data_IF_281019803877
#
_entry.id   IF_281019803877
#
_cell.length_a   1.000
_cell.length_b   1.000
_cell.length_c   1.000
_cell.angle_alpha   90.00
_cell.angle_beta   90.00
_cell.angle_gamma   90.00
#
_symmetry.space_group_name_H-M   'P 1'
#
loop_
_entity.id
_entity.type
_entity.pdbx_description
1 polymer ?
#
# COMPACT_ATOMS: atom_id res chain seq x y z
N UNK A 1 21.86 20.45 6.15
CA UNK A 1 20.10 20.52 5.59
C UNK A 1 20.03 20.13 3.96
N UNK A 2 19.91 21.15 3.22
CA UNK A 2 20.21 21.30 2.22
C UNK A 2 20.32 19.98 1.11
N UNK A 3 22.05 19.70 1.63
CA UNK A 3 22.35 18.40 1.18
C UNK A 3 21.84 17.14 1.88
N UNK A 4 21.56 17.09 3.18
CA UNK A 4 20.82 16.17 4.09
C UNK A 4 19.31 16.11 3.60
N UNK A 5 18.49 16.78 2.71
CA UNK A 5 17.15 16.94 2.69
C UNK A 5 17.14 16.20 1.04
N UNK A 6 18.35 16.45 0.27
CA UNK A 6 18.37 16.24 -1.32
C UNK A 6 18.45 14.50 -1.11
N UNK A 7 18.94 13.74 -0.01
CA UNK A 7 18.91 12.19 0.00
C UNK A 7 17.33 11.76 0.64
N UNK A 8 16.79 12.50 1.34
CA UNK A 8 15.30 12.34 2.19
C UNK A 8 14.07 12.24 0.55
N UNK A 9 14.70 13.45 -0.53
CA UNK A 9 13.22 13.58 -0.82
C UNK A 9 13.81 13.41 -2.41
N UNK A 10 12.29 13.38 -3.25
CA UNK A 10 12.65 13.16 -4.64
C UNK A 10 12.60 14.52 -5.65
N UNK A 11 12.47 15.00 -4.77
CA UNK A 11 12.47 16.99 -6.02
C UNK A 11 13.52 17.53 -5.84
N UNK A 12 14.46 17.77 -6.62
CA UNK A 12 15.61 18.48 -6.73
C UNK A 12 16.18 19.70 -6.53
N UNK A 13 14.84 20.62 -6.61
CA UNK A 13 14.69 21.85 -5.98
C UNK A 13 13.25 22.18 -5.36
N UNK A 14 13.17 21.98 -4.27
CA UNK A 14 12.06 21.95 -3.44
C UNK A 14 11.22 23.46 -3.66
N UNK A 15 12.28 24.35 -3.14
CA UNK A 15 12.04 25.98 -2.78
C UNK A 15 11.18 26.15 -4.20
N UNK A 16 11.88 26.02 -5.19
CA UNK A 16 11.07 26.81 -6.96
C UNK A 16 10.80 25.88 -8.03
N UNK A 17 10.40 24.40 -7.46
CA UNK A 17 9.25 24.03 -7.80
C UNK A 17 8.10 24.16 -7.53
N UNK A 18 7.12 24.40 -8.62
CA UNK A 18 5.85 24.73 -8.31
C UNK A 18 4.81 22.82 -8.25
N UNK A 19 3.98 22.84 -7.33
CA UNK A 19 3.07 21.63 -7.15
C UNK A 19 2.80 20.61 -8.77
N UNK A 20 2.54 21.34 -9.41
CA UNK A 20 1.69 20.92 -10.83
C UNK A 20 3.05 20.33 -11.42
N UNK A 21 4.44 21.00 -11.28
CA UNK A 21 5.44 20.55 -11.86
C UNK A 21 6.09 19.15 -11.34
N UNK A 22 6.25 19.35 -9.90
CA UNK A 22 6.09 18.50 -9.09
C UNK A 22 5.77 16.80 -9.17
N UNK A 23 4.11 17.26 -9.37
CA UNK A 23 3.59 16.19 -10.22
C UNK A 23 4.05 15.16 -11.58
N UNK A 24 4.12 16.33 -12.50
CA UNK A 24 4.33 15.79 -13.57
C UNK A 24 5.74 15.31 -13.49
N UNK A 25 6.71 16.08 -12.94
CA UNK A 25 8.36 14.62 -12.66
C UNK A 25 8.03 13.47 -11.75
N UNK A 26 6.98 13.41 -10.62
CA UNK A 26 7.11 12.06 -10.42
C UNK A 26 5.69 11.27 -11.01
N UNK A 27 5.37 11.29 -11.75
CA UNK A 27 4.72 10.49 -12.67
C UNK A 27 5.67 9.86 -13.74
N UNK A 28 6.86 10.95 -14.42
CA UNK A 28 7.55 10.33 -14.97
C UNK A 28 8.50 9.48 -14.59
N UNK A 29 9.20 9.94 -13.29
CA UNK A 29 9.98 9.17 -12.77
C UNK A 29 9.82 7.57 -12.06
N UNK A 30 7.99 7.53 -11.51
CA UNK A 30 7.08 5.95 -11.45
C UNK A 30 7.30 5.80 -13.04
N UNK A 31 7.01 6.10 -14.12
CA UNK A 31 6.88 5.72 -15.06
C UNK A 31 8.29 4.66 -15.56
N UNK A 32 9.14 5.24 -15.43
CA UNK A 32 10.68 5.42 -15.26
C UNK A 32 11.00 4.21 -14.63
N UNK A 33 10.42 4.27 -13.56
CA UNK A 33 11.04 3.16 -12.34
C UNK A 33 9.98 2.03 -12.41
N UNK A 34 8.61 1.82 -12.96
CA UNK A 34 7.96 0.65 -13.24
C UNK A 34 8.80 -0.66 -14.01
N UNK A 35 9.18 -1.48 -13.41
CA UNK A 35 9.47 -2.70 -14.70
C UNK A 35 8.90 -4.05 -14.54
N UNK A 36 8.22 -4.03 -15.65
CA UNK A 36 7.36 -5.52 -15.40
C UNK A 36 7.97 -6.51 -14.98
N UNK A 37 8.76 -7.36 -15.43
CA UNK A 37 9.72 -8.27 -15.24
C UNK A 37 9.99 -8.46 -13.33
N UNK A 38 10.20 -7.69 -12.89
CA UNK A 38 10.08 -7.41 -11.32
C UNK A 38 8.54 -7.75 -10.58
N UNK A 39 7.62 -7.39 -11.54
CA UNK A 39 6.90 -7.06 -11.18
C UNK A 39 5.32 -8.21 -11.37
N UNK A 40 6.23 -8.92 -12.41
CA UNK A 40 5.51 -10.85 -12.60
C UNK A 40 6.73 -11.41 -12.08
N UNK A 41 7.96 -11.32 -11.40
CA UNK A 41 8.52 -12.03 -10.37
C UNK A 41 7.82 -12.29 -9.22
N UNK A 42 6.92 -10.90 -8.85
CA UNK A 42 6.33 -10.69 -7.67
C UNK A 42 5.36 -11.47 -7.89
N UNK A 43 4.51 -11.49 -8.95
CA UNK A 43 3.28 -11.66 -9.21
C UNK A 43 3.58 -13.46 -9.22
N UNK A 44 4.65 -14.31 -9.98
CA UNK A 44 4.44 -15.91 -9.98
C UNK A 44 5.26 -16.40 -8.59
N UNK A 45 5.93 -15.40 -8.10
CA UNK A 45 7.11 -16.19 -6.82
C UNK A 45 6.28 -15.47 -5.69
N UNK A 46 4.72 -15.56 -5.24
CA UNK A 46 4.43 -14.53 -4.19
C UNK A 46 4.23 -15.38 -2.57
N UNK A 47 5.19 -16.62 -2.90
CA UNK A 47 4.83 -16.69 -1.47
C UNK A 47 5.38 -16.31 -0.49
N UNK A 48 6.54 -15.31 0.01
CA UNK A 48 7.06 -14.77 0.75
C UNK A 48 5.80 -13.48 1.13
N UNK A 49 5.32 -12.95 -0.13
CA UNK A 49 3.85 -12.19 -0.41
C UNK A 49 2.97 -12.77 0.46
N UNK A 50 2.43 -13.63 0.20
CA UNK A 50 1.34 -14.27 0.89
C UNK A 50 1.48 -14.87 2.32
N UNK A 51 2.91 -14.46 2.57
CA UNK A 51 2.66 -14.65 4.33
C UNK A 51 2.86 -13.63 4.71
N UNK A 52 3.59 -12.38 4.38
CA UNK A 52 3.21 -11.34 4.67
C UNK A 52 1.58 -10.46 4.98
N UNK A 53 1.09 -10.84 3.76
CA UNK A 53 -0.09 -10.24 3.29
C UNK A 53 -1.39 -11.38 4.71
N UNK A 54 -0.41 -12.32 5.42
CA UNK A 54 -1.41 -13.18 6.62
C UNK A 54 -0.77 -12.63 7.84
N UNK A 55 -0.03 -11.63 8.12
CA UNK A 55 0.19 -10.69 9.30
C UNK A 55 -0.86 -10.03 9.63
N UNK A 56 -1.04 -10.35 11.24
CA UNK A 56 -2.17 -9.14 11.82
C UNK A 56 -1.53 -8.10 12.48
N UNK A 57 -1.42 -7.33 12.17
CA UNK A 57 -1.29 -6.14 12.74
C UNK A 57 -1.84 -5.66 14.32
N UNK A 58 -1.67 -4.63 14.93
CA UNK A 58 -2.59 -4.70 16.31
C UNK A 58 -3.99 -3.87 16.59
N UNK A 59 -3.90 -3.10 14.79
CA UNK A 59 -5.27 -2.87 14.55
C UNK A 59 -6.55 -3.66 14.39
N UNK A 60 -6.22 -4.86 13.66
CA UNK A 60 -6.96 -5.48 13.14
C UNK A 60 -7.78 -5.78 14.29
N UNK A 61 -7.52 -6.40 15.62
CA UNK A 61 -7.61 -6.97 16.80
C UNK A 61 -8.70 -5.79 17.55
N UNK A 62 -8.04 -4.54 17.32
CA UNK A 62 -8.64 -4.09 18.00
C UNK A 62 -9.83 -2.87 17.43
N UNK A 63 -9.89 -3.26 16.28
CA UNK A 63 -10.97 -3.25 14.89
C UNK A 63 -11.98 -3.99 15.46
N UNK A 64 -11.45 -5.55 14.93
CA UNK A 64 -12.79 -6.54 15.72
C UNK A 64 -13.26 -6.39 17.22
N UNK A 65 -12.94 -6.07 18.20
CA UNK A 65 -13.33 -5.80 19.40
C UNK A 65 -14.34 -4.10 19.09
N UNK A 66 -14.05 -3.76 18.42
CA UNK A 66 -14.90 -2.27 18.19
C UNK A 66 -15.93 -2.86 17.58
N UNK A 67 -16.21 -3.13 16.52
CA UNK A 67 -17.16 -3.98 15.80
C UNK A 67 -18.00 -4.79 16.68
N UNK A 68 -17.19 -5.66 17.20
CA UNK A 68 -18.30 -6.66 18.62
C UNK A 68 -18.95 -5.76 19.30
N UNK A 69 -18.44 -4.65 20.15
CA UNK A 69 -18.50 -3.70 21.06
C UNK A 69 -20.11 -2.69 20.56
N UNK A 70 -20.00 -2.79 19.28
CA UNK A 70 -21.19 -2.00 18.44
C UNK A 70 -22.39 -2.41 18.30
N UNK A 71 -22.53 -3.93 18.48
CA UNK A 71 -23.53 -4.82 17.73
C UNK A 71 -24.52 -5.14 19.40
N UNK A 72 -23.63 -5.08 20.22
CA UNK A 72 -23.94 -4.59 21.41
C UNK A 72 -24.41 -3.40 22.19
N UNK A 73 -26.30 -3.71 22.67
CA UNK A 73 -26.29 -2.13 22.72
C UNK A 73 -26.22 -1.28 23.62
N UNK A 74 -26.35 -0.35 23.16
CA UNK A 74 -26.00 1.08 24.29
C UNK A 74 -26.32 1.31 25.44
N UNK A 75 -25.18 0.97 26.24
CA UNK A 75 -25.18 1.59 27.10
C UNK A 75 -23.90 1.76 28.03
N UNK A 76 -23.37 3.19 28.18
CA UNK A 76 -22.84 3.78 29.58
C UNK A 76 -21.86 4.63 28.52
N UNK A 77 -21.45 5.83 29.07
CA UNK A 77 -20.60 7.01 28.40
C UNK A 77 -19.01 7.01 29.09
N UNK A 78 -18.53 5.65 29.15
CA UNK A 78 -17.25 5.42 29.38
C UNK A 78 -16.45 5.35 28.25
N UNK A 79 -14.99 5.99 28.33
CA UNK A 79 -14.41 6.03 27.18
C UNK A 79 -13.51 5.50 26.85
N UNK A 80 -14.19 4.41 25.84
CA UNK A 80 -13.86 2.84 25.38
C UNK A 80 -12.82 3.57 24.38
N UNK A 81 -11.55 2.57 24.67
CA UNK A 81 -10.25 3.06 24.61
C UNK A 81 -9.82 1.81 24.22
N UNK A 82 -9.89 1.92 22.72
CA UNK A 82 -9.59 0.38 21.97
C UNK A 82 -7.68 0.53 21.19
N UNK A 83 -7.30 1.75 21.60
CA UNK A 83 -6.04 2.25 21.61
C UNK A 83 -4.86 2.43 22.88
N UNK A 84 -3.95 1.62 23.10
CA UNK A 84 -3.15 1.89 24.36
C UNK A 84 -1.65 2.63 24.33
N UNK A 85 -1.55 3.53 24.46
CA UNK A 85 0.01 4.19 24.27
C UNK A 85 1.08 3.81 25.81
N UNK A 86 2.27 3.39 25.18
CA UNK A 86 2.85 3.09 25.81
C UNK A 86 3.58 4.43 26.74
N UNK A 87 4.93 3.69 27.65
CA UNK A 87 5.15 5.09 28.47
C UNK A 87 6.27 6.09 27.46
N UNK A 88 6.85 5.34 26.48
CA UNK A 88 7.52 5.90 25.52
C UNK A 88 6.98 7.02 24.75
N UNK A 89 5.95 6.48 24.13
CA UNK A 89 4.67 7.04 23.31
C UNK A 89 4.26 8.14 23.68
N UNK A 90 3.99 8.10 25.37
CA UNK A 90 3.59 8.98 26.29
C UNK A 90 4.79 10.09 26.49
N UNK A 91 5.57 10.02 26.89
CA UNK A 91 7.19 11.04 26.86
C UNK A 91 7.08 11.78 25.58
N UNK A 92 7.02 11.06 24.29
CA UNK A 92 7.40 11.90 23.19
C UNK A 92 5.90 12.39 23.08
N UNK A 93 4.88 12.47 23.58
CA UNK A 93 3.34 13.96 23.37
C UNK A 93 4.09 14.76 24.19
N UNK A 94 4.61 14.52 25.50
CA UNK A 94 5.06 15.26 26.49
C UNK A 94 5.93 16.29 25.66
N UNK A 95 6.70 15.99 25.05
CA UNK A 95 7.88 16.91 24.22
C UNK A 95 7.04 17.68 23.08
N UNK A 96 6.05 17.25 22.79
CA UNK A 96 5.31 18.10 21.54
C UNK A 96 5.10 19.71 22.71
N UNK A 97 5.04 20.70 21.45
CA UNK A 97 4.61 21.89 22.28
C UNK A 97 3.05 22.03 21.57
N UNK A 98 2.55 22.96 22.07
CA UNK A 98 1.13 23.06 22.42
C UNK A 98 0.57 23.55 21.58
N UNK A 99 0.41 23.29 20.12
CA UNK A 99 0.49 24.32 18.99
C UNK A 99 -1.02 24.35 18.18
N UNK A 100 -1.41 25.66 18.28
CA UNK A 100 -2.93 25.23 16.78
C UNK A 100 -2.53 26.04 15.41
N UNK A 101 -3.04 25.12 14.95
CA UNK A 101 -3.02 25.32 13.36
C UNK A 101 -4.52 25.91 12.99
N UNK A 102 -3.91 27.35 12.16
CA UNK A 102 -5.21 27.98 11.67
C UNK A 102 -5.29 27.97 10.18
N UNK A 103 -6.16 26.79 9.68
CA UNK A 103 -5.99 26.50 8.00
C UNK A 103 -7.95 26.54 7.75
N UNK A 104 -7.32 27.21 6.68
CA UNK A 104 -8.31 27.27 5.34
C UNK A 104 -9.15 26.45 5.07
N UNK A 105 -10.33 26.03 4.23
CA UNK A 105 -11.10 24.85 3.94
C UNK A 105 -9.92 24.30 2.93
N UNK A 106 -8.99 24.74 1.89
CA UNK A 106 -8.35 24.15 1.15
C UNK A 106 -7.14 23.33 1.66
N UNK A 107 -6.00 24.22 2.48
CA UNK A 107 -5.48 23.86 3.66
C UNK A 107 -5.55 22.50 4.14
N UNK A 108 -6.73 22.60 4.59
CA UNK A 108 -7.51 21.45 5.99
C UNK A 108 -7.92 20.36 4.78
N UNK A 109 -8.08 20.40 3.29
CA UNK A 109 -8.29 19.72 2.60
C UNK A 109 -7.35 18.47 2.26
N UNK A 110 -6.20 19.04 2.02
CA UNK A 110 -4.52 19.01 1.78
C UNK A 110 -4.12 18.21 2.95
N UNK A 111 -4.28 18.49 4.09
CA UNK A 111 -4.03 18.01 5.42
C UNK A 111 -4.75 16.62 5.92
N UNK A 112 -5.82 16.46 5.65
CA UNK A 112 -6.55 14.88 5.79
C UNK A 112 -6.22 14.19 4.26
N UNK A 113 -5.68 14.64 2.90
CA UNK A 113 -5.01 13.66 1.83
C UNK A 113 -3.51 13.32 2.28
N UNK A 114 -2.69 14.22 2.67
CA UNK A 114 -1.49 13.83 3.05
C UNK A 114 -1.82 13.08 4.18
N UNK A 115 -2.58 12.89 5.54
CA UNK A 115 -2.61 12.07 6.19
C UNK A 115 -2.87 10.63 6.09
N UNK A 116 -4.25 10.07 4.65
CA UNK A 116 -4.15 9.11 4.27
C UNK A 116 -3.22 9.00 3.18
N UNK A 117 -1.93 9.26 2.70
CA UNK A 117 -0.83 9.12 2.05
C UNK A 117 0.28 8.99 3.08
N UNK A 118 0.01 9.26 3.69
CA UNK A 118 1.39 8.91 4.94
C UNK A 118 0.76 7.79 5.66
N UNK A 119 -0.40 7.17 6.07
CA UNK A 119 -0.82 6.09 6.46
C UNK A 119 -0.98 4.84 5.65
N UNK A 120 -1.27 5.26 4.68
CA UNK A 120 -1.09 3.93 3.32
C UNK A 120 0.12 3.75 3.43
N UNK A 121 1.14 4.47 3.38
CA UNK A 121 2.97 3.75 3.13
C UNK A 121 3.43 3.61 4.65
N UNK A 122 2.68 4.09 6.20
CA UNK A 122 2.81 3.05 7.36
C UNK A 122 2.05 1.57 7.15
N UNK A 123 1.44 1.11 6.72
CA UNK A 123 0.28 0.22 6.67
C UNK A 123 1.39 -1.12 5.92
N UNK A 124 1.31 -0.61 4.40
CA UNK A 124 2.53 -1.45 4.16
C UNK A 124 3.38 -1.47 4.36
N UNK A 125 4.34 -0.70 5.29
CA UNK A 125 5.68 -1.32 5.98
C UNK A 125 5.31 -2.29 7.16
N UNK A 126 4.30 -2.09 7.87
CA UNK A 126 4.08 -2.94 9.51
C UNK A 126 3.81 -4.36 8.25
N UNK A 127 3.26 -4.21 7.05
CA UNK A 127 2.70 -5.26 6.47
C UNK A 127 4.06 -6.28 6.43
N UNK A 128 4.88 -5.72 5.58
CA UNK A 128 5.70 -6.43 5.01
C UNK A 128 6.92 -6.59 6.35
N UNK A 129 6.88 -5.83 6.79
CA UNK A 129 7.81 -6.04 7.72
C UNK A 129 7.54 -7.21 9.53
N UNK A 130 6.49 -7.30 9.26
CA UNK A 130 5.62 -7.87 9.70
C UNK A 130 5.45 -7.08 11.13
N UNK A 131 5.45 -5.94 11.40
CA UNK A 131 6.02 -4.93 12.41
C UNK A 131 7.02 -4.72 13.41
N UNK A 132 7.90 -5.56 13.20
CA UNK A 132 9.30 -4.95 13.11
C UNK A 132 9.84 -4.06 12.41
N UNK A 133 10.63 -3.16 12.86
CA UNK A 133 11.63 -1.83 12.39
C UNK A 133 13.16 -2.54 11.96
N UNK A 134 13.32 -1.86 10.80
CA UNK A 134 14.50 -2.52 10.27
C UNK A 134 14.92 -1.07 9.42
N UNK A 135 16.29 -1.21 9.13
CA UNK A 135 17.14 0.04 8.23
C UNK A 135 16.40 0.58 7.71
N UNK A 136 15.52 -0.17 6.44
CA UNK A 136 14.63 -0.02 5.59
C UNK A 136 13.19 0.95 5.81
N UNK A 137 12.75 0.96 6.82
CA UNK A 137 11.39 0.85 7.67
C UNK A 137 11.53 2.56 7.21
N UNK A 138 12.55 3.41 7.47
CA UNK A 138 12.45 5.18 7.02
C UNK A 138 12.06 5.15 5.19
N UNK A 139 13.13 4.24 4.50
CA UNK A 139 12.95 3.94 3.50
C UNK A 139 11.48 4.25 2.39
N UNK A 140 10.71 2.85 3.29
CA UNK A 140 9.86 2.65 2.82
C UNK A 140 8.28 3.73 2.53
N UNK A 141 8.32 3.76 4.48
CA UNK A 141 7.75 4.70 4.75
C UNK A 141 7.72 6.18 3.81
N UNK A 142 8.90 6.87 3.97
CA UNK A 142 9.35 8.40 2.79
C UNK A 142 9.00 7.85 1.18
N UNK A 143 9.44 6.78 0.74
CA UNK A 143 9.50 6.56 -0.20
C UNK A 143 8.37 6.07 -0.80
N UNK A 144 7.03 5.33 -0.45
CA UNK A 144 5.71 4.99 -0.75
C UNK A 144 5.14 6.39 -0.17
N UNK A 145 5.13 7.44 0.48
CA UNK A 145 4.31 8.68 0.67
C UNK A 145 5.20 9.93 -0.39
N UNK A 146 3.77 10.18 -1.44
CA UNK A 146 4.51 11.21 -2.07
C UNK A 146 4.24 12.69 -1.48
N UNK A 147 3.54 12.74 -0.23
CA UNK A 147 3.17 13.93 0.15
C UNK A 147 4.87 13.88 0.87
N UNK A 148 5.55 13.37 1.48
CA UNK A 148 6.62 13.54 2.36
C UNK A 148 7.88 13.23 0.83
N UNK A 149 7.76 12.27 0.13
CA UNK A 149 9.10 12.21 -1.08
C UNK A 149 8.90 13.43 -2.43
N UNK A 150 8.21 13.70 -2.60
CA UNK A 150 7.52 14.87 -3.69
C UNK A 150 6.79 15.64 -3.44
N UNK A 151 6.91 15.75 -1.82
CA UNK A 151 6.06 17.20 -1.37
C UNK A 151 4.99 17.18 -2.07
N UNK A 152 4.13 16.67 -2.57
CA UNK A 152 2.77 16.65 -3.31
C UNK A 152 1.55 17.31 -2.18
N UNK A 153 1.04 17.73 -3.13
CA UNK A 153 -0.28 17.91 -2.54
C UNK A 153 -1.27 17.68 -3.09
N UNK A 154 -2.72 16.77 -2.72
CA UNK A 154 -3.38 15.89 -3.24
C UNK A 154 -4.60 17.18 -3.99
N UNK A 155 -5.62 16.23 -4.35
CA UNK A 155 -7.10 17.22 -4.14
C UNK A 155 -8.28 16.47 -4.20
N UNK A 156 -7.77 14.71 -4.51
CA UNK A 156 -8.66 13.75 -4.15
C UNK A 156 -8.10 12.83 -3.78
N UNK A 157 -9.46 11.85 -3.08
CA UNK A 157 -8.82 10.43 -2.57
C UNK A 157 -8.15 9.44 -3.59
N UNK A 158 -8.64 9.65 -4.38
CA UNK A 158 -8.10 8.62 -5.80
C UNK A 158 -7.05 8.75 -5.91
N UNK A 159 -6.41 10.22 -6.10
CA UNK A 159 -5.27 10.29 -6.51
C UNK A 159 -4.36 9.90 -5.64
N UNK A 160 -4.54 10.39 -4.35
CA UNK A 160 -4.00 9.71 -3.27
C UNK A 160 -3.35 8.08 -3.31
N UNK A 161 -4.48 7.62 -3.82
CA UNK A 161 -4.78 6.10 -3.67
C UNK A 161 -3.84 5.39 -5.12
N UNK A 162 -3.93 5.56 -6.49
CA UNK A 162 -3.03 5.66 -7.63
C UNK A 162 -1.85 6.06 -7.49
N UNK A 163 -1.33 7.12 -6.63
CA UNK A 163 -0.09 7.80 -6.08
C UNK A 163 0.54 6.61 -5.66
N UNK A 164 -0.14 6.34 -4.18
CA UNK A 164 0.52 5.13 -3.52
C UNK A 164 0.39 3.85 -4.54
N UNK A 165 -0.43 3.38 -5.19
CA UNK A 165 -0.17 1.88 -5.57
C UNK A 165 0.76 2.05 -6.61
N UNK A 166 0.94 3.14 -7.47
CA UNK A 166 1.90 3.36 -8.30
C UNK A 166 3.22 3.22 -7.82
N UNK A 167 3.44 3.40 -6.48
CA UNK A 167 4.91 4.34 -5.91
C UNK A 167 5.14 1.99 -5.50
N UNK A 168 4.20 1.76 -4.77
CA UNK A 168 4.28 0.19 -3.96
C UNK A 168 4.87 -0.79 -5.72
N UNK A 169 4.20 -0.35 -6.41
CA UNK A 169 4.73 -0.92 -7.79
C UNK A 169 6.01 -0.71 -8.41
N UNK A 170 6.68 0.14 -7.66
CA UNK A 170 7.76 0.67 -8.55
C UNK A 170 9.10 0.66 -7.67
N UNK A 171 8.75 0.61 -6.22
CA UNK A 171 10.09 1.40 -5.81
C UNK A 171 10.43 -0.18 -4.58
N UNK A 172 9.84 -0.50 -3.74
CA UNK A 172 9.80 -1.48 -2.57
C UNK A 172 10.20 -2.65 -3.10
N UNK A 173 10.78 -3.70 -2.31
CA UNK A 173 11.40 -5.55 -2.58
C UNK A 173 9.97 -6.12 -3.16
N UNK A 174 9.16 -5.71 -2.58
CA UNK A 174 7.71 -6.63 -2.78
C UNK A 174 6.87 -5.37 -3.64
N UNK A 175 6.95 -5.85 -4.78
CA UNK A 175 6.18 -4.78 -5.80
C UNK A 175 4.42 -5.90 -6.38
N UNK A 176 3.92 -5.86 -5.39
CA UNK A 176 2.14 -6.76 -5.74
C UNK A 176 1.25 -6.00 -5.24
N UNK A 177 0.03 -5.72 -6.09
CA UNK A 177 -1.17 -5.00 -5.90
C UNK A 177 -2.03 -5.59 -4.65
N UNK A 178 -1.82 -6.61 -4.38
CA UNK A 178 -1.92 -7.26 -3.42
C UNK A 178 -1.85 -6.09 -1.39
N UNK A 179 -0.90 -5.87 -1.79
CA UNK A 179 -0.15 -5.33 -0.42
C UNK A 179 -1.16 -3.72 -0.89
N UNK A 180 -1.27 -3.26 -1.76
CA UNK A 180 -1.72 -1.90 -1.76
C UNK A 180 -2.71 -1.56 -1.45
N UNK A 181 -4.17 -2.95 -2.13
CA UNK A 181 -5.73 -3.42 -1.52
C UNK A 181 -5.22 -3.28 0.11
N UNK A 182 -4.26 -3.99 0.84
CA UNK A 182 -4.38 -4.78 1.98
C UNK A 182 -3.99 -3.58 3.23
N UNK A 183 -2.60 -2.16 2.35
CA UNK A 183 -2.90 -0.82 3.05
C UNK A 183 -3.89 -0.09 3.11
N UNK A 184 -4.87 0.04 1.70
CA UNK A 184 -6.33 0.28 2.13
C UNK A 184 -7.01 -0.18 3.21
N UNK A 185 -7.15 -1.28 3.10
CA UNK A 185 -8.05 -1.36 4.00
C UNK A 185 -7.70 -1.74 5.67
N UNK A 186 -6.35 -1.60 5.82
CA UNK A 186 -5.82 -1.14 7.00
C UNK A 186 -5.80 0.41 7.48
N UNK A 187 -5.62 1.00 6.43
CA UNK A 187 -6.13 2.91 6.46
C UNK A 187 -7.22 2.71 7.21
N UNK A 188 -8.01 1.86 6.34
CA UNK A 188 -9.88 2.40 6.96
C UNK A 188 -10.45 1.92 8.00
N UNK A 189 -9.56 0.85 8.33
CA UNK A 189 -9.57 0.27 9.80
C UNK A 189 -9.07 1.35 11.10
N UNK A 190 -7.87 1.68 10.87
CA UNK A 190 -7.58 2.43 11.48
C UNK A 190 -7.72 3.85 11.63
N UNK A 191 -8.72 4.25 10.51
CA UNK A 191 -9.23 5.96 11.03
C UNK A 191 -10.49 5.42 11.52
N UNK A 192 -11.49 3.94 11.55
CA UNK A 192 -12.36 3.83 12.05
C UNK A 192 -12.32 3.67 13.67
N UNK A 193 -11.44 3.20 13.92
CA UNK A 193 -10.69 3.17 15.15
C UNK A 193 -10.56 4.74 16.13
N UNK A 194 -9.98 5.92 15.24
CA UNK A 194 -10.34 7.09 15.37
C UNK A 194 -9.04 7.85 15.96
N UNK A 195 -9.62 9.01 16.13
CA UNK A 195 -8.23 10.01 16.36
C UNK A 195 -6.84 9.26 17.31
N UNK A 196 -6.94 8.56 18.13
CA UNK A 196 -6.20 8.08 19.29
C UNK A 196 -5.46 6.68 18.35
N UNK A 197 -6.08 5.73 17.19
CA UNK A 197 -5.06 4.83 16.46
C UNK A 197 -4.23 5.63 15.25
N UNK A 198 -5.04 6.87 14.82
CA UNK A 198 -3.97 7.24 13.48
C UNK A 198 -2.99 8.15 14.75
N UNK A 199 -2.90 8.95 15.73
CA UNK A 199 -2.06 9.55 16.72
C UNK A 199 -0.70 8.50 16.75
N UNK A 200 -1.04 7.00 17.33
CA UNK A 200 -0.26 5.62 17.41
C UNK A 200 0.76 5.27 16.40
N UNK A 201 -0.48 5.24 15.35
CA UNK A 201 0.36 5.37 13.82
C UNK A 201 1.64 6.38 13.36
N UNK A 202 1.07 7.68 13.83
CA UNK A 202 1.79 8.58 13.62
C UNK A 202 3.31 9.27 14.79
N UNK A 203 3.11 8.57 15.84
CA UNK A 203 4.02 8.35 16.83
C UNK A 203 4.94 7.68 16.49
N UNK A 204 4.41 6.24 15.75
CA UNK A 204 5.39 4.91 15.78
C UNK A 204 6.34 5.46 14.29
N UNK A 205 5.28 6.35 13.30
CA UNK A 205 6.87 6.80 12.10
C UNK A 205 7.42 7.39 12.48
N UNK A 206 7.29 8.75 13.64
CA UNK A 206 8.09 9.62 14.41
C UNK A 206 9.44 9.06 14.74
N UNK A 207 9.28 7.53 15.69
CA UNK A 207 10.24 6.83 16.08
C UNK A 207 10.92 6.40 14.76
N UNK A 208 10.40 5.72 13.83
CA UNK A 208 11.01 5.51 12.57
C UNK A 208 12.37 6.02 11.97
N UNK A 209 11.61 7.45 11.56
CA UNK A 209 12.62 8.70 10.85
C UNK A 209 13.66 9.17 12.15
N UNK A 210 13.46 9.21 13.66
CA UNK A 210 14.35 9.81 14.43
C UNK A 210 15.58 8.72 14.40
N UNK A 211 15.46 7.38 14.30
CA UNK A 211 16.55 5.88 14.68
C UNK A 211 16.91 6.44 12.91
N UNK A 212 16.41 7.14 11.58
CA UNK A 212 17.53 7.14 10.24
C UNK A 212 17.97 8.50 10.28
N UNK A 213 19.19 8.33 10.17
CA UNK A 213 19.68 10.12 9.47
C UNK A 213 19.58 9.84 8.12
N UNK A 214 19.47 10.73 7.13
CA UNK A 214 18.85 12.13 7.41
C UNK A 214 16.94 12.29 7.51
N UNK A 215 16.39 10.92 7.74
CA UNK A 215 14.88 10.74 7.69
C UNK A 215 14.14 11.51 9.06
N UNK A 216 15.15 12.36 9.88
CA UNK A 216 14.40 12.95 10.98
C UNK A 216 13.95 14.24 10.95
N UNK A 217 14.27 15.08 9.63
CA UNK A 217 13.89 16.20 9.15
C UNK A 217 12.30 16.25 8.42
N UNK A 218 12.00 14.78 8.15
CA UNK A 218 10.50 14.80 8.26
C UNK A 218 9.74 15.08 8.96
N UNK A 219 10.23 14.19 10.21
CA UNK A 219 9.58 14.68 11.66
C UNK A 219 9.63 16.36 12.23
N UNK A 220 10.48 17.20 11.62
CA UNK A 220 9.67 18.30 11.71
C UNK A 220 9.29 18.95 10.56
N UNK A 221 9.25 18.68 9.49
CA UNK A 221 8.66 19.25 8.55
C UNK A 221 6.73 18.80 8.42
N UNK A 222 6.79 17.44 8.80
CA UNK A 222 5.79 16.69 8.60
C UNK A 222 4.89 16.42 9.82
N UNK A 223 5.87 15.06 10.46
CA UNK A 223 4.97 14.15 11.78
C UNK A 223 4.87 14.77 12.76
N UNK A 224 5.79 15.90 13.47
CA UNK A 224 5.27 16.38 14.48
C UNK A 224 4.18 17.51 14.18
N UNK A 225 3.67 18.09 13.53
CA UNK A 225 2.33 18.75 13.00
C UNK A 225 1.21 18.29 13.15
N UNK A 226 1.35 17.12 12.37
CA UNK A 226 0.41 16.38 12.42
C UNK A 226 -0.08 15.62 13.99
N UNK A 227 1.26 14.49 14.29
CA UNK A 227 0.48 14.41 15.84
C UNK A 227 0.09 15.46 16.44
N UNK A 228 0.21 16.38 16.45
CA UNK A 228 -0.04 17.72 17.77
C UNK A 228 -1.52 18.01 16.94
N UNK A 229 -1.53 17.74 15.38
CA UNK A 229 -2.82 18.27 14.69
C UNK A 229 -3.70 17.31 14.93
N UNK A 230 -3.46 16.80 14.88
CA UNK A 230 -5.03 14.89 14.86
C UNK A 230 -5.54 14.91 16.19
N UNK A 231 -4.75 15.37 17.59
CA UNK A 231 -5.41 15.48 18.68
C UNK A 231 -6.38 16.14 19.01
N UNK A 232 -6.33 17.39 17.92
CA UNK A 232 -7.65 18.51 18.30
C UNK A 232 -8.64 18.83 17.39
N UNK A 233 -8.28 17.32 16.08
CA UNK A 233 -9.38 17.47 14.83
C UNK A 233 -10.56 16.74 16.01
N UNK A 234 -11.88 17.28 15.14
CA UNK A 234 -13.05 16.44 15.13
C UNK A 234 -12.84 15.33 14.97
N UNK A 235 -13.69 14.48 15.40
CA UNK A 235 -14.21 12.91 15.27
C UNK A 235 -14.88 12.68 14.46
N UNK A 236 -15.67 14.10 13.85
CA UNK A 236 -16.91 13.36 12.75
C UNK A 236 -16.35 13.59 11.32
N UNK A 237 -15.11 14.84 11.60
CA UNK A 237 -14.35 15.01 10.12
C UNK A 237 -13.62 13.63 9.92
N UNK A 238 -13.05 12.97 10.86
CA UNK A 238 -11.92 11.64 10.54
C UNK A 238 -12.79 10.83 10.09
N UNK A 239 -14.10 10.42 10.79
CA UNK A 239 -15.19 9.62 10.50
C UNK A 239 -15.58 9.98 9.04
N UNK A 240 -16.47 11.38 8.55
CA UNK A 240 -16.03 11.64 7.22
C UNK A 240 -15.53 10.99 6.06
N UNK A 241 -14.27 11.49 6.49
CA UNK A 241 -12.89 10.77 5.63
C UNK A 241 -13.20 9.76 5.89
N UNK A 242 -13.00 8.83 6.37
CA UNK A 242 -13.18 7.24 6.57
C UNK A 242 -14.68 6.84 5.77
N UNK A 243 -15.21 7.73 5.39
CA UNK A 243 -16.23 7.23 4.62
C UNK A 243 -16.13 6.97 3.52
N UNK A 244 -15.38 8.38 2.77
CA UNK A 244 -15.31 8.88 1.53
C UNK A 244 -14.31 7.86 1.11
N UNK A 245 -13.16 7.52 2.15
CA UNK A 245 -12.20 6.64 1.64
C UNK A 245 -12.56 5.55 1.49
N UNK A 246 -14.06 4.36 1.80
CA UNK A 246 -14.34 3.46 1.50
C UNK A 246 -15.47 3.53 0.77
N UNK A 247 -15.82 4.61 -0.11
CA UNK A 247 -16.83 4.78 -1.25
C UNK A 247 -15.84 4.61 -2.59
N UNK A 248 -14.79 5.11 -2.21
CA UNK A 248 -13.27 5.48 -3.32
C UNK A 248 -12.86 3.45 -3.87
N UNK A 249 -12.93 3.87 -5.05
CA UNK A 249 -12.73 2.15 -5.63
C UNK A 249 -11.31 2.60 -6.32
N UNK A 250 -10.76 1.48 -5.68
CA UNK A 250 -9.24 1.16 -6.70
C UNK A 250 -8.92 -0.14 -6.93
N UNK A 251 -8.52 0.34 -9.10
CA UNK A 251 -8.38 -1.18 -9.58
C UNK A 251 -7.13 -0.80 -10.66
N UNK A 252 -6.68 -1.97 -10.85
CA UNK A 252 -5.30 -1.98 -11.20
C UNK A 252 -5.31 -1.40 -13.10
N UNK A 253 -6.20 -0.98 -13.39
CA UNK A 253 -6.25 -0.51 -14.84
C UNK A 253 -5.94 1.17 -13.98
N UNK A 254 -6.03 1.60 -12.95
CA UNK A 254 -6.00 2.88 -12.70
C UNK A 254 -4.32 3.01 -12.47
N UNK A 255 -3.61 2.29 -12.61
CA UNK A 255 -2.24 2.13 -12.26
C UNK A 255 -1.54 2.98 -13.42
N UNK A 256 -1.94 3.01 -14.45
CA UNK A 256 -1.51 3.30 -15.74
C UNK A 256 -0.29 2.63 -16.73
N UNK A 257 0.01 1.00 -16.11
CA UNK A 257 1.13 0.59 -16.37
C UNK A 257 0.34 -0.94 -16.96
N UNK A 258 -0.57 -1.46 -17.26
CA UNK A 258 -1.27 -2.32 -18.55
C UNK A 258 -1.25 -3.31 -17.54
N UNK A 259 -1.33 -3.82 -16.36
CA UNK A 259 -0.74 -5.04 -15.52
C UNK A 259 -1.58 -5.71 -15.09
N UNK A 260 -3.30 -5.54 -16.14
CA UNK A 260 -4.08 -6.75 -16.40
C UNK A 260 -3.46 -7.12 -17.52
N UNK A 261 -3.08 -6.47 -18.58
CA UNK A 261 -2.45 -7.15 -19.86
C UNK A 261 -1.18 -7.52 -19.39
N UNK A 262 -0.13 -7.53 -18.92
CA UNK A 262 0.91 -7.96 -18.14
C UNK A 262 0.61 -9.43 -17.84
N UNK A 263 -0.43 -9.44 -16.67
CA UNK A 263 -0.69 -10.76 -16.55
C UNK A 263 -1.36 -11.74 -16.97
N UNK A 264 -2.33 -11.33 -17.64
CA UNK A 264 -2.74 -12.09 -18.93
C UNK A 264 -1.91 -12.53 -19.52
N UNK A 265 -1.11 -11.89 -19.84
CA UNK A 265 0.17 -12.64 -21.63
C UNK A 265 1.25 -13.13 -20.56
N UNK A 266 1.47 -13.24 -19.46
CA UNK A 266 2.53 -13.79 -18.90
C UNK A 266 1.66 -15.27 -18.03
N UNK A 267 0.55 -15.70 -17.66
CA UNK A 267 -0.12 -16.60 -17.71
C UNK A 267 -0.05 -17.24 -19.21
N UNK A 268 -0.50 -16.69 -19.87
CA UNK A 268 -1.24 -17.31 -21.30
C UNK A 268 0.64 -18.19 -21.60
N UNK A 269 2.04 -17.52 -21.61
CA UNK A 269 3.35 -18.07 -21.39
C UNK A 269 3.15 -18.87 -20.69
N UNK A 270 2.75 -18.98 -19.60
CA UNK A 270 3.51 -19.94 -18.87
C UNK A 270 2.71 -21.42 -18.44
N UNK A 271 1.56 -21.13 -19.14
CA UNK A 271 0.58 -22.47 -19.63
C UNK A 271 0.81 -22.82 -20.92
N UNK A 272 1.42 -22.31 -21.81
CA UNK A 272 1.67 -22.68 -22.81
C UNK A 272 3.86 -23.57 -23.03
N UNK A 273 4.37 -22.96 -22.26
CA UNK A 273 5.32 -23.65 -21.35
C UNK A 273 5.22 -24.97 -20.64
N UNK A 274 4.21 -24.71 -20.11
CA UNK A 274 3.51 -26.06 -19.30
C UNK A 274 3.17 -27.64 -20.05
N UNK A 275 2.26 -27.06 -20.88
CA UNK A 275 1.85 -27.98 -21.99
C UNK A 275 3.20 -28.47 -22.61
N UNK A 276 4.12 -27.51 -23.35
CA UNK A 276 5.43 -28.12 -23.73
C UNK A 276 5.98 -28.60 -23.19
N UNK A 277 6.78 -28.36 -21.43
CA UNK A 277 6.88 -29.54 -20.73
C UNK A 277 6.35 -31.07 -20.35
N UNK A 278 5.01 -30.65 -20.32
CA UNK A 278 4.27 -31.95 -20.54
C UNK A 278 4.81 -32.98 -21.70
N UNK A 279 4.24 -32.31 -23.00
CA UNK A 279 4.37 -32.92 -23.98
C UNK A 279 5.93 -33.75 -24.27
N UNK A 280 6.73 -32.82 -24.19
CA UNK A 280 8.14 -33.42 -24.06
C UNK A 280 8.63 -34.54 -23.21
N UNK A 281 7.87 -34.49 -21.86
CA UNK A 281 7.95 -35.32 -21.06
C UNK A 281 7.33 -36.89 -21.59
N UNK A 282 5.90 -37.03 -22.27
CA UNK A 282 5.87 -37.70 -22.64
C UNK A 282 6.35 -38.58 -24.00
N UNK A 283 6.81 -37.64 -24.61
CA UNK A 283 8.07 -38.40 -25.96
C UNK A 283 9.36 -39.15 -25.33
N UNK A 284 9.89 -38.58 -24.19
CA UNK A 284 11.04 -39.08 -23.31
C UNK A 284 10.40 -40.65 -22.57
N UNK A 285 9.25 -40.65 -22.77
CA UNK A 285 8.65 -42.12 -21.61
C UNK A 285 8.73 -43.03 -22.51
N UNK A 286 8.03 -42.55 -23.67
CA UNK A 286 8.28 -43.59 -24.78
C UNK A 286 9.51 -44.34 -25.96
N UNK A 287 10.42 -43.53 -25.48
CA UNK A 287 11.98 -43.90 -25.31
C UNK A 287 12.33 -44.87 -24.85
N UNK A 288 12.34 -44.71 -23.65
CA UNK A 288 12.64 -45.45 -22.53
C UNK A 288 12.03 -46.95 -22.51
N UNK A 289 11.65 -46.98 -23.33
CA UNK A 289 9.89 -48.70 -23.13
C UNK A 289 11.03 -49.52 -24.33
N UNK A 290 11.80 -49.30 -25.31
CA UNK A 290 12.16 -49.78 -26.35
C UNK A 290 13.85 -50.20 -26.81
N UNK A 291 14.79 -49.96 -25.22
CA UNK A 291 15.59 -50.41 -25.02
C UNK A 291 16.12 -51.29 -23.92
N UNK A 292 15.75 -52.08 -24.00
CA UNK A 292 16.09 -53.27 -22.88
C UNK A 292 15.84 -54.58 -23.91
N UNK A 293 17.27 -54.99 -24.63
CA UNK A 293 17.47 -56.24 -24.77
C UNK A 293 18.89 -56.19 -25.91
N UNK A 294 20.11 -56.22 -25.06
CA UNK A 294 21.42 -56.80 -24.94
C UNK A 294 22.45 -56.55 -23.82
N UNK A 295 22.73 -57.30 -23.29
CA UNK A 295 23.88 -57.66 -22.73
C UNK A 295 25.00 -57.80 -23.48
N UNK A 296 25.92 -56.85 -22.86
CA UNK A 296 27.15 -57.47 -22.82
C UNK A 296 28.73 -56.42 -22.38
N UNK A 297 28.87 -56.81 -21.16
CA UNK A 297 30.54 -56.82 -20.61
C UNK A 297 31.54 -55.18 -21.07
N UNK A 298 31.25 -55.01 -19.50
CA UNK A 298 33.09 -54.97 -19.42
C UNK A 298 33.66 -53.72 -19.15
N UNK A 299 34.48 -53.38 -18.48
CA UNK A 299 35.99 -52.91 -18.53
C UNK A 299 36.40 -51.19 -18.67
N UNK A 300 36.47 -51.27 -17.31
CA UNK A 300 37.48 -49.79 -16.98
C UNK A 300 38.76 -49.51 -17.28
N UNK A 301 39.17 -48.56 -17.87
CA UNK A 301 40.40 -48.13 -17.53
C UNK A 301 41.06 -46.51 -17.37
N UNK A 302 40.69 -46.14 -16.03
CA UNK A 302 42.17 -44.92 -16.05
C UNK A 302 42.80 -44.83 -16.93
N UNK A 303 43.56 -43.80 -17.68
CA UNK A 303 44.39 -43.20 -18.12
C UNK A 303 44.96 -41.85 -17.73
N UNK A 304 45.98 -41.62 -16.83
CA UNK A 304 46.56 -39.94 -16.75
C UNK A 304 47.52 -39.96 -17.30
N UNK A 305 47.47 -38.84 -17.93
CA UNK A 305 48.83 -38.51 -18.89
C UNK A 305 49.20 -36.45 -18.75
N UNK A 306 50.35 -36.42 -17.55
CA UNK A 306 50.73 -35.03 -17.16
C UNK A 306 51.70 -34.45 -18.29
N UNK A 307 52.55 -33.26 -18.23
CA UNK A 307 53.59 -32.33 -18.59
C UNK A 307 52.85 -31.44 -19.17
N UNK A 308 52.88 -30.18 -18.85
CA UNK A 308 54.11 -28.78 -18.54
C UNK A 308 54.21 -28.03 -19.41
N UNK A 309 53.79 -26.60 -18.90
CA UNK A 309 54.68 -25.31 -19.38
C UNK A 309 54.08 -24.22 -19.07
N UNK A 310 54.42 -23.53 -18.36
CA UNK A 310 55.71 -22.79 -18.21
C UNK A 310 55.55 -21.39 -18.22
N UNK A 311 55.21 -20.47 -17.37
CA UNK A 311 55.53 -19.23 -16.80
C UNK A 311 55.11 -18.36 -15.67
N UNK A 312 56.38 -18.18 -15.56
CA UNK A 312 56.34 -17.32 -14.31
C UNK A 312 56.19 -15.92 -13.95
N UNK A 313 55.32 -15.55 -13.28
CA UNK A 313 55.12 -13.87 -12.26
C UNK A 313 54.91 -13.88 -11.60
N UNK A 314 56.17 -13.47 -10.58
CA UNK A 314 55.65 -13.16 -8.68
C UNK A 314 55.23 -11.86 -8.58
N UNK A 315 54.33 -11.81 -7.01
CA UNK A 315 54.82 -11.34 -6.13
C UNK A 315 53.45 -11.16 -5.01
N UNK A 316 54.11 -12.54 -3.93
CA UNK A 316 53.96 -11.93 -2.69
C UNK A 316 52.75 -11.33 -1.78
N UNK A 317 52.17 -12.50 -1.15
CA UNK A 317 52.07 -13.10 0.27
C UNK A 317 51.63 -11.33 1.24
N UNK A 318 50.37 -12.06 2.10
CA UNK A 318 49.80 -12.08 3.19
C UNK A 318 48.34 -12.36 3.59
N UNK A 319 48.61 -13.62 4.09
CA UNK A 319 47.70 -14.30 4.59
C UNK A 319 46.87 -13.28 6.62
N UNK A 320 45.80 -13.97 6.32
CA UNK A 320 45.44 -14.72 7.35
C UNK A 320 44.05 -15.21 7.39
N UNK A 321 43.94 -16.73 7.11
CA UNK A 321 42.80 -17.48 7.89
C UNK A 321 42.25 -17.24 8.87
N UNK A 322 41.23 -17.32 9.53
CA UNK A 322 40.78 -18.73 10.01
C UNK A 322 39.53 -18.99 9.54
N UNK A 323 39.44 -20.21 9.27
CA UNK A 323 38.14 -21.49 8.31
C UNK A 323 37.39 -21.77 9.77
N UNK A 324 35.47 -22.19 9.87
CA UNK A 324 34.73 -22.63 10.75
C UNK A 324 33.70 -23.42 10.19
N UNK A 325 34.22 -24.32 9.41
CA UNK A 325 33.60 -25.80 9.53
C UNK A 325 31.82 -26.24 9.92
N UNK A 326 31.38 -26.04 8.19
CA UNK A 326 30.53 -27.07 7.69
C UNK A 326 29.98 -28.70 9.36
N UNK A 327 28.87 -28.27 9.45
CA UNK A 327 27.58 -29.19 9.24
C UNK A 327 26.56 -29.42 9.52
N UNK A 328 26.57 -30.54 8.08
CA UNK A 328 25.48 -30.64 7.53
C UNK A 328 24.48 -31.63 8.68
N UNK A 329 23.20 -31.78 8.96
CA UNK A 329 21.81 -32.46 9.23
C UNK A 329 20.63 -32.32 8.87
N UNK A 330 20.99 -33.48 8.04
CA UNK A 330 19.26 -34.08 7.00
C UNK A 330 18.18 -34.17 8.83
N UNK A 331 17.02 -33.54 7.97
CA UNK A 331 15.88 -34.53 9.27
C UNK A 331 14.77 -34.41 8.35
N UNK A 332 14.42 -35.90 8.58
CA UNK A 332 13.37 -36.48 7.45
C UNK A 332 12.03 -36.59 8.03
N UNK A 333 10.82 -35.92 7.27
CA UNK A 333 9.68 -36.13 7.22
C UNK A 333 8.56 -35.96 8.40
N UNK A 334 7.69 -35.49 8.41
CA UNK A 334 6.42 -36.04 8.60
C UNK A 334 4.93 -34.88 7.72
N UNK A 335 4.40 -35.98 6.70
CA UNK A 335 3.05 -35.47 6.35
C UNK A 335 1.74 -35.18 7.38
N UNK A 336 1.53 -34.43 7.48
CA UNK A 336 -0.13 -34.48 8.37
C UNK A 336 -1.29 -33.43 7.50
N UNK A 337 -2.16 -34.05 6.91
CA UNK A 337 -3.21 -34.04 6.48
C UNK A 337 -4.11 -33.64 7.28
N UNK A 338 -4.30 -32.31 6.90
CA UNK A 338 -5.98 -31.70 8.16
C UNK A 338 -6.85 -30.60 6.79
N UNK A 339 -7.88 -31.39 7.19
CA UNK A 339 -9.07 -30.92 6.13
C UNK A 339 -9.46 -29.34 5.73
N UNK A 340 -9.97 -28.64 4.87
CA UNK A 340 -9.69 -27.45 5.16
C UNK A 340 -11.29 -27.16 6.02
N UNK A 341 -11.08 -25.82 6.54
CA UNK A 341 -12.08 -24.98 7.62
C UNK A 341 -12.35 -23.21 6.88
N UNK A 342 -13.34 -23.46 5.78
CA UNK A 342 -13.97 -21.99 5.90
C UNK A 342 -13.55 -20.27 5.76
N UNK A 343 -13.14 -20.42 4.52
CA UNK A 343 -12.71 -19.16 3.75
C UNK A 343 -14.40 -17.99 4.10
N UNK A 344 -13.34 -16.60 4.48
CA UNK A 344 -14.70 -15.62 4.57
C UNK A 344 -14.13 -14.77 3.90
N UNK A 345 -14.14 -14.43 2.75
CA UNK A 345 -14.15 -14.03 1.86
C UNK A 345 -14.97 -13.40 0.51
N UNK A 346 -15.72 -11.94 1.38
CA UNK A 346 -16.70 -11.41 0.77
C UNK A 346 -16.20 -10.99 -0.39
N UNK A 347 -15.79 -11.31 -1.15
CA UNK A 347 -15.96 -10.11 -2.50
C UNK A 347 -16.78 -10.56 -3.22
N UNK A 348 -17.68 -9.58 -3.78
CA UNK A 348 -18.57 -9.85 -4.75
C UNK A 348 -18.21 -9.84 -6.13
N UNK A 349 -17.64 -10.78 -7.03
CA UNK A 349 -17.74 -10.86 -7.86
C UNK A 349 -18.84 -10.57 -8.92
N UNK A 350 -19.05 -10.09 -9.93
CA UNK A 350 -20.14 -9.90 -10.80
C UNK A 350 -20.07 -10.88 -12.00
N UNK A 351 -20.34 -11.77 -12.16
CA UNK A 351 -20.13 -12.82 -13.55
C UNK A 351 -21.39 -12.27 -14.44
N UNK A 352 -21.56 -11.85 -15.22
CA UNK A 352 -22.66 -12.23 -16.42
C UNK A 352 -21.77 -12.99 -17.21
N UNK A 353 -21.86 -14.12 -17.58
CA UNK A 353 -21.22 -14.58 -18.57
C UNK A 353 -22.56 -15.26 -19.44
N UNK A 354 -23.25 -14.58 -20.47
CA UNK A 354 -24.37 -15.37 -21.59
C UNK A 354 -23.46 -15.19 -22.88
N UNK A 355 -23.43 -16.32 -23.07
CA UNK A 355 -23.41 -17.13 -24.57
C UNK A 355 -24.67 -16.18 -25.44
N UNK A 356 -24.93 -15.80 -26.07
CA UNK A 356 -25.40 -15.97 -27.70
C UNK A 356 -25.10 -15.84 -29.38
N UNK A 357 -25.62 -16.45 -30.01
CA UNK A 357 -25.08 -16.48 -31.48
C UNK A 357 -24.88 -15.42 -32.47
N UNK A 358 -24.35 -15.50 -33.29
CA UNK A 358 -23.92 -14.73 -34.80
C UNK A 358 -25.71 -14.72 -35.15
N UNK A 359 -25.49 -13.27 -35.79
CA UNK A 359 -26.26 -13.04 -37.14
C UNK A 359 -25.53 -11.36 -37.24
N UNK A 360 -25.87 -11.49 -38.61
CA UNK A 360 -25.52 -10.17 -39.69
C UNK A 360 -26.62 -9.34 -39.26
N UNK A 361 -26.42 -8.23 -39.33
CA UNK A 361 -27.25 -7.07 -39.91
C UNK A 361 -26.25 -5.35 -40.41
N UNK A 362 -26.29 -5.14 -41.24
CA UNK A 362 -25.73 -4.02 -41.09
C UNK A 362 -27.02 -2.48 -40.88
N UNK A 363 -26.40 -1.82 -40.33
CA UNK A 363 -26.66 -0.44 -40.94
C UNK A 363 -25.43 0.91 -40.31
N UNK A 364 -25.53 1.72 -41.86
CA UNK A 364 -24.52 3.00 -40.60
C UNK A 364 -24.99 4.13 -39.96
N UNK A 365 -24.58 4.75 -39.15
CA UNK A 365 -24.87 6.05 -39.31
C UNK A 365 -23.55 6.22 -38.24
N UNK A 366 -22.90 7.91 -39.29
CA UNK A 366 -21.94 8.65 -38.78
C UNK A 366 -21.66 9.14 -37.59
N UNK A 367 -19.92 9.14 -37.48
CA UNK A 367 -19.59 9.83 -36.60
C UNK A 367 -19.18 11.44 -36.37
N UNK A 368 -20.35 12.08 -35.32
CA UNK A 368 -19.82 13.33 -34.82
C UNK A 368 -19.34 13.72 -33.94
N UNK A 369 -18.62 14.50 -33.46
CA UNK A 369 -17.85 14.62 -32.26
C UNK A 369 -18.27 16.17 -32.47
N UNK A 370 -18.58 16.52 -31.45
CA UNK A 370 -18.31 18.31 -30.42
C UNK A 370 -19.54 18.25 -29.01
N UNK A 371 -18.80 18.14 -28.10
CA UNK A 371 -19.54 18.84 -27.09
C UNK A 371 -18.16 18.73 -25.83
N UNK A 372 -17.90 20.29 -25.80
CA UNK A 372 -16.64 20.41 -24.72
C UNK A 372 -17.24 19.93 -22.93
N UNK A 373 -15.73 19.28 -22.07
CA UNK A 373 -15.82 18.70 -20.79
C UNK A 373 -16.41 19.93 -19.85
N UNK A 374 -16.00 20.94 -20.25
CA UNK A 374 -16.45 22.15 -19.57
C UNK A 374 -17.45 22.46 -18.89
N UNK A 375 -18.76 22.11 -19.48
CA UNK A 375 -20.22 22.28 -19.95
C UNK A 375 -20.61 21.34 -18.42
N UNK A 376 -20.12 20.01 -18.17
CA UNK A 376 -20.62 19.13 -17.27
C UNK A 376 -19.58 19.31 -15.59
N UNK A 377 -18.66 19.72 -15.75
CA UNK A 377 -18.27 20.37 -14.68
C UNK A 377 -18.88 21.34 -13.91
N UNK A 378 -19.31 22.28 -14.42
CA UNK A 378 -20.29 23.72 -14.02
C UNK A 378 -21.24 23.32 -13.90
N UNK A 379 -21.85 22.19 -14.44
CA UNK A 379 -23.38 21.53 -13.59
C UNK A 379 -22.91 20.68 -12.47
N UNK A 380 -22.18 20.10 -12.31
CA UNK A 380 -22.12 19.13 -11.07
C UNK A 380 -21.56 20.27 -10.10
N UNK A 381 -20.90 21.51 -10.05
CA UNK A 381 -20.28 22.43 -9.00
C UNK A 381 -21.71 23.02 -8.81
N UNK A 382 -23.16 23.35 -9.56
CA UNK A 382 -24.19 24.36 -9.68
C UNK A 382 -25.30 22.88 -8.63
N UNK A 383 -25.18 21.74 -9.11
CA UNK A 383 -26.26 20.63 -8.08
C UNK A 383 -25.71 20.35 -6.35
N UNK A 384 -23.80 20.60 -6.55
CA UNK A 384 -23.68 20.45 -5.55
C UNK A 384 -23.96 21.92 -4.30
N UNK A 385 -24.04 22.97 -4.86
CA UNK A 385 -24.17 24.29 -4.37
C UNK A 385 -25.55 23.91 -3.78
N UNK A 386 -26.28 23.21 -4.36
CA UNK A 386 -28.15 23.20 -4.10
C UNK A 386 -28.02 22.33 -3.50
N UNK A 387 -27.62 21.39 -3.22
CA UNK A 387 -27.96 20.40 -2.21
C UNK A 387 -27.44 21.16 -0.86
N UNK A 388 -26.09 22.01 -0.96
CA UNK A 388 -25.87 22.46 0.19
C UNK A 388 -26.66 23.50 0.91
N UNK A 389 -27.27 24.50 0.00
CA UNK A 389 -28.20 24.96 0.62
C UNK A 389 -29.44 24.93 0.96
N UNK A 390 -29.88 23.39 0.66
CA UNK A 390 -31.17 22.75 1.76
C UNK A 390 -30.70 22.47 2.83
N UNK A 391 -29.48 22.29 3.30
CA UNK A 391 -29.22 21.91 4.88
C UNK A 391 -28.89 23.16 5.79
N UNK A 392 -28.85 23.93 5.31
CA UNK A 392 -29.20 25.34 5.97
C UNK A 392 -30.61 26.26 5.84
N UNK A 393 -31.46 25.34 6.26
CA UNK A 393 -32.48 26.29 6.98
C UNK A 393 -32.60 26.41 8.38
N UNK A 394 -32.21 27.47 9.26
CA UNK A 394 -32.70 27.60 10.77
C UNK A 394 -34.05 27.40 11.25
N UNK A 395 -33.69 26.29 12.12
CA UNK A 395 -35.50 26.08 12.89
C UNK A 395 -35.62 27.39 13.51
N UNK A 396 -36.47 28.10 13.00
CA UNK A 396 -36.86 29.68 14.31
C UNK A 396 -37.36 29.43 15.15
N UNK A 397 -37.03 30.21 16.10
CA UNK A 397 -37.63 30.50 17.37
C UNK A 397 -39.14 30.42 17.70
N UNK A 398 -39.67 29.67 18.64
CA UNK A 398 -41.08 29.65 18.60
C UNK A 398 -41.21 29.79 20.06
N UNK A 399 -41.34 30.92 20.96
CA UNK A 399 -42.27 31.14 21.80
C UNK A 399 -41.97 30.91 23.70
N UNK A 400 -41.80 31.60 24.38
CA UNK A 400 -42.43 31.74 25.82
C UNK A 400 -42.51 32.87 25.65
N UNK A 401 -43.55 33.90 25.91
CA UNK A 401 -43.70 35.06 26.28
C UNK A 401 -44.60 34.83 28.01
N UNK A 402 -44.92 34.79 28.80
CA UNK A 402 -45.71 35.44 29.51
C UNK A 402 -45.27 36.06 30.81
N UNK A 403 -46.32 37.07 30.92
CA UNK A 403 -46.69 37.79 31.73
C UNK A 403 -45.90 38.66 33.15
N UNK A 404 -46.32 39.88 32.20
CA UNK A 404 -45.44 40.98 33.89
C UNK A 404 -46.84 41.88 34.13
N UNK A 405 -47.79 41.48 34.80
CA UNK A 405 -48.97 42.51 35.61
C UNK A 405 -50.02 41.68 36.16
N UNK A 406 -50.22 42.05 37.44
CA UNK A 406 -50.35 43.03 38.54
C UNK A 406 -49.91 42.74 39.96
N UNK A 407 -49.35 44.38 40.48
CA UNK A 407 -50.03 44.82 41.48
C UNK A 407 -50.65 44.58 42.73
N UNK A 408 -50.29 45.79 43.68
CA UNK A 408 -50.73 45.37 45.35
C UNK A 408 -50.06 44.43 46.12
N UNK A 409 -49.61 44.92 46.97
CA UNK A 409 -49.49 45.82 48.61
C UNK A 409 -48.08 45.91 48.90
#
# INVERSE_FOLDING_TARGET
LQDELSDVIDVKDPDQTPVDERRRKRLAAEAAKFEPDHYLADFFEDEAIQHVLKYKPWWVDAHKKMIALQGESRQEHDTRTFVVFSEEEKEQLRKFTNKSYLLDKRSRHHVYLGLIDILLAYCYEVCVNEGDKNVESSWNVRKLSATLCWLESFTSIHDVLVSFGRRVLCYPLHRHFGLVTRAFNDTVMILQLGKAAVLKCLLDIHKIFMENDPAYILNDLFITDYCIWIQKTKSKKLAALCESLQKTTLAKSHMGFELEELEAAAVLVQEEESMLKAAGTVSKQQLLSSELETSDSEESSSTSSSETEGSDSDERESSTSEDGKINSLQGRLQEERTAPLIDCNGLRQGTNTSTFDISDEKSKVSLQSTSAPGKLIEELEKQMHTAIRLSEQPEGLATTSCILQEQEE
#
